data_IF_105005694662
#
_entry.id   IF_105005694662
#
_cell.length_a   1.000
_cell.length_b   1.000
_cell.length_c   1.000
_cell.angle_alpha   90.00
_cell.angle_beta   90.00
_cell.angle_gamma   90.00
#
_symmetry.space_group_name_H-M   'P 1'
#
loop_
_entity.id
_entity.type
_entity.pdbx_description
1 polymer ?
#
# COMPACT_ATOMS: atom_id res chain seq x y z
N UNK A 1 44.54 33.93 21.66
CA UNK A 1 43.40 35.13 21.01
C UNK A 1 42.16 35.78 21.47
N UNK A 2 41.51 34.98 22.45
CA UNK A 2 40.16 35.18 23.08
C UNK A 2 39.98 36.24 24.67
N UNK A 3 41.42 36.60 24.61
CA UNK A 3 41.61 37.22 26.19
C UNK A 3 41.64 39.29 25.91
N UNK A 4 41.56 39.43 24.32
CA UNK A 4 41.57 41.16 24.69
C UNK A 4 39.76 41.31 24.17
N UNK A 5 38.78 40.42 24.02
CA UNK A 5 37.79 41.32 23.91
C UNK A 5 36.63 41.38 24.95
N UNK A 6 37.17 41.02 26.37
CA UNK A 6 36.15 41.07 27.36
C UNK A 6 36.47 41.79 28.40
N UNK A 7 37.11 42.95 27.96
CA UNK A 7 37.46 44.03 28.74
C UNK A 7 36.45 45.19 29.32
N UNK A 8 35.26 44.58 28.24
CA UNK A 8 33.99 45.73 28.93
C UNK A 8 32.87 45.04 29.57
N UNK A 9 32.58 43.88 28.89
CA UNK A 9 31.51 42.94 30.02
C UNK A 9 31.40 42.92 31.15
N UNK A 10 30.23 43.23 31.51
CA UNK A 10 29.74 43.11 33.27
C UNK A 10 29.73 41.28 33.34
N UNK A 11 30.46 41.01 34.61
CA UNK A 11 30.74 39.81 35.06
C UNK A 11 29.21 39.04 35.14
N UNK A 12 28.04 39.67 35.60
CA UNK A 12 26.68 38.99 35.69
C UNK A 12 25.99 38.67 34.54
N UNK A 13 26.47 39.80 33.49
CA UNK A 13 25.84 39.33 32.31
C UNK A 13 26.57 38.08 31.78
N UNK A 14 27.82 37.69 31.84
CA UNK A 14 28.50 36.55 31.71
C UNK A 14 27.69 35.51 32.38
N UNK A 15 27.48 35.22 33.01
CA UNK A 15 26.95 34.10 34.18
C UNK A 15 25.51 34.18 33.93
N UNK A 16 24.86 35.39 33.56
CA UNK A 16 23.66 35.02 32.99
C UNK A 16 23.29 34.44 31.29
N UNK A 17 24.33 34.88 30.79
CA UNK A 17 24.36 34.25 29.10
C UNK A 17 24.93 32.67 29.48
N UNK A 18 25.89 31.99 30.28
CA UNK A 18 26.46 31.43 30.36
C UNK A 18 25.31 30.12 31.11
N UNK A 19 24.45 30.38 32.17
CA UNK A 19 23.56 29.91 32.75
C UNK A 19 22.07 29.72 31.58
N UNK A 20 21.90 30.83 30.69
CA UNK A 20 20.83 31.07 29.71
C UNK A 20 21.24 30.43 28.59
N UNK A 21 22.37 30.38 28.27
CA UNK A 21 22.62 29.94 26.59
C UNK A 21 22.52 28.40 26.60
N UNK A 22 22.60 27.51 27.05
CA UNK A 22 22.90 25.99 26.93
C UNK A 22 21.21 25.42 26.67
N UNK A 23 20.38 26.37 27.75
CA UNK A 23 18.76 26.35 27.51
C UNK A 23 17.84 27.15 26.09
N UNK A 24 19.28 28.36 25.63
CA UNK A 24 18.62 28.86 24.56
C UNK A 24 18.81 28.03 23.43
N UNK A 25 19.98 27.26 23.17
CA UNK A 25 20.66 26.60 22.28
C UNK A 25 19.79 25.62 22.44
N UNK A 26 19.28 24.60 23.32
CA UNK A 26 18.37 22.89 23.58
C UNK A 26 17.08 23.60 22.43
N UNK A 27 16.47 24.98 23.07
CA UNK A 27 14.97 25.15 22.54
C UNK A 27 14.96 25.92 21.39
N UNK A 28 16.20 26.20 20.47
CA UNK A 28 16.59 26.43 19.11
C UNK A 28 17.03 25.27 18.60
N UNK A 29 17.58 23.83 18.96
CA UNK A 29 17.94 22.88 18.12
C UNK A 29 16.55 22.34 18.22
N UNK A 30 15.74 21.91 19.00
CA UNK A 30 14.38 21.30 18.82
C UNK A 30 13.64 22.18 17.98
N UNK A 31 13.31 23.71 18.27
CA UNK A 31 12.63 24.15 16.68
C UNK A 31 13.44 24.07 15.61
N UNK A 32 14.67 23.52 15.54
CA UNK A 32 15.34 23.55 14.31
C UNK A 32 15.01 22.20 13.47
N UNK A 33 15.21 21.31 14.34
CA UNK A 33 14.88 19.69 14.21
C UNK A 33 13.36 19.39 14.17
N UNK A 34 12.18 19.99 14.65
CA UNK A 34 10.84 20.25 14.90
C UNK A 34 10.48 20.61 13.07
N UNK A 35 11.19 21.66 12.67
CA UNK A 35 10.74 22.23 11.10
C UNK A 35 11.89 21.31 10.28
N UNK A 36 12.73 21.00 10.49
CA UNK A 36 13.43 19.83 9.41
C UNK A 36 12.14 18.91 9.38
N UNK A 37 11.84 18.18 10.37
CA UNK A 37 11.25 17.03 10.30
C UNK A 37 9.66 17.46 9.57
N UNK A 38 8.89 18.80 9.89
CA UNK A 38 7.85 19.60 9.73
C UNK A 38 8.24 19.19 7.67
N UNK A 39 9.50 20.05 7.44
CA UNK A 39 9.43 19.66 6.05
C UNK A 39 10.13 18.44 5.33
N UNK A 40 10.35 17.80 5.75
CA UNK A 40 10.47 16.58 5.68
C UNK A 40 8.93 16.06 5.00
N UNK A 41 8.32 16.05 6.22
CA UNK A 41 6.92 15.23 6.33
C UNK A 41 6.46 15.93 4.93
N UNK A 42 6.51 17.31 4.83
CA UNK A 42 5.76 17.70 3.82
C UNK A 42 6.34 17.68 1.93
N UNK A 43 7.39 17.60 2.53
CA UNK A 43 8.43 16.86 0.93
C UNK A 43 8.23 15.34 0.65
N UNK A 44 7.43 14.19 1.79
CA UNK A 44 7.47 13.50 1.27
C UNK A 44 5.90 13.37 1.21
N UNK A 45 5.27 13.89 1.31
CA UNK A 45 3.91 14.48 0.82
C UNK A 45 3.50 14.60 -0.35
N UNK A 46 4.19 15.84 -1.17
CA UNK A 46 4.54 16.16 -2.54
C UNK A 46 4.89 14.95 -3.12
N UNK A 47 5.97 14.67 -3.23
CA UNK A 47 6.74 13.22 -3.68
C UNK A 47 5.38 11.88 -4.04
N UNK A 48 3.72 12.11 -3.50
CA UNK A 48 3.04 11.35 -3.86
C UNK A 48 2.49 11.44 -5.07
N UNK A 49 2.16 10.80 -6.20
CA UNK A 49 1.42 11.08 -6.94
C UNK A 49 0.49 11.21 -7.01
N UNK A 50 -0.46 11.95 -7.50
CA UNK A 50 -2.08 11.87 -7.95
C UNK A 50 -2.25 10.59 -8.80
N UNK A 51 -3.42 9.88 -8.04
CA UNK A 51 -3.95 9.32 -8.79
C UNK A 51 -5.16 9.66 -9.63
N UNK A 52 -4.88 9.55 -11.20
CA UNK A 52 -6.11 10.24 -12.34
C UNK A 52 -7.22 9.58 -12.49
N UNK A 53 -7.51 9.08 -11.41
CA UNK A 53 -8.95 8.41 -11.41
C UNK A 53 -9.52 8.79 -10.33
N UNK A 54 -11.46 9.17 -10.14
CA UNK A 54 -12.06 10.12 -9.17
C UNK A 54 -12.07 8.85 -7.73
N UNK A 55 -11.84 9.27 -6.53
CA UNK A 55 -12.11 8.41 -5.48
C UNK A 55 -11.95 9.20 -4.25
N UNK A 56 -11.33 8.10 -3.04
CA UNK A 56 -11.70 9.01 -1.85
C UNK A 56 -10.13 9.17 -1.63
N UNK A 57 -9.82 10.49 -1.05
CA UNK A 57 -8.52 10.65 -1.17
C UNK A 57 -7.64 10.42 -0.11
N UNK A 58 -8.32 9.89 1.31
CA UNK A 58 -7.83 9.74 2.46
C UNK A 58 -6.70 10.13 3.63
N UNK A 59 -5.84 10.24 4.32
CA UNK A 59 -5.39 11.20 5.24
C UNK A 59 -4.45 11.32 4.79
N UNK A 60 -3.47 12.46 4.68
CA UNK A 60 -2.51 12.40 4.18
C UNK A 60 -1.05 11.56 4.50
N UNK A 61 -0.36 11.01 3.45
CA UNK A 61 0.85 10.17 3.79
C UNK A 61 0.29 8.70 3.90
N UNK A 62 -0.57 8.06 4.56
CA UNK A 62 -1.24 6.79 4.84
C UNK A 62 -2.97 6.64 3.55
N UNK A 63 -3.38 7.87 3.54
CA UNK A 63 -3.99 7.76 2.26
C UNK A 63 -5.50 6.87 2.71
N UNK A 64 -5.78 5.59 2.08
CA UNK A 64 -6.65 5.05 3.24
C UNK A 64 -6.67 3.78 4.10
N UNK A 65 -5.70 3.67 4.18
CA UNK A 65 -4.60 2.53 5.15
C UNK A 65 -5.61 2.49 6.46
N UNK A 66 -5.84 3.55 6.98
CA UNK A 66 -7.19 3.76 8.48
C UNK A 66 -8.58 3.64 8.69
N UNK A 67 -8.88 3.87 7.15
CA UNK A 67 -10.33 3.82 7.11
C UNK A 67 -10.71 1.97 5.98
N UNK A 68 -9.89 1.49 5.99
CA UNK A 68 -9.93 0.39 4.85
C UNK A 68 -9.84 -0.34 6.01
N UNK A 69 -11.35 -1.50 6.13
CA UNK A 69 -11.77 -2.47 6.73
C UNK A 69 -11.37 -3.79 5.81
N UNK A 70 -10.87 -4.74 6.09
CA UNK A 70 -10.66 -5.56 4.87
C UNK A 70 -11.37 -6.72 5.08
N UNK A 71 -12.53 -6.64 5.68
CA UNK A 71 -13.68 -7.56 5.77
C UNK A 71 -14.83 -6.92 4.97
N UNK A 72 -14.64 -5.20 5.29
CA UNK A 72 -15.69 -4.60 4.63
C UNK A 72 -15.31 -3.64 3.13
N UNK A 73 -14.37 -4.15 3.03
CA UNK A 73 -13.36 -3.41 1.59
C UNK A 73 -14.16 -3.83 0.59
N UNK A 74 -15.00 -4.92 0.61
CA UNK A 74 -15.99 -5.09 -0.83
C UNK A 74 -17.34 -4.24 -0.83
N UNK A 75 -17.90 -4.29 0.61
CA UNK A 75 -19.14 -3.46 0.92
C UNK A 75 -18.72 -1.25 0.56
N UNK A 76 -17.01 -1.48 1.00
CA UNK A 76 -16.95 0.08 0.53
C UNK A 76 -16.77 0.26 -0.68
N UNK A 77 -15.96 -0.16 -1.03
CA UNK A 77 -15.88 -0.32 -3.06
C UNK A 77 -17.53 0.01 -3.70
N UNK A 78 -18.27 -0.81 -3.04
CA UNK A 78 -20.09 -0.81 -3.74
C UNK A 78 -20.31 0.66 -3.23
N UNK A 79 -20.27 1.45 -2.43
CA UNK A 79 -20.41 2.75 -2.10
C UNK A 79 -19.84 3.27 -2.59
N UNK A 80 -18.73 3.57 -2.99
CA UNK A 80 -17.38 4.24 -3.67
C UNK A 80 -17.67 4.25 -5.55
N UNK A 81 -17.88 3.28 -5.76
CA UNK A 81 -18.54 2.99 -7.13
C UNK A 81 -20.00 3.43 -7.48
N UNK A 82 -20.55 3.68 -6.96
CA UNK A 82 -22.17 4.54 -6.73
C UNK A 82 -21.65 6.41 -6.73
N UNK A 83 -20.66 6.56 -5.97
CA UNK A 83 -20.09 8.28 -5.25
C UNK A 83 -19.45 8.42 -6.53
N UNK A 84 -18.43 7.96 -6.87
CA UNK A 84 -17.28 8.42 -7.68
C UNK A 84 -16.97 7.47 -9.61
N UNK A 85 -18.05 6.40 -9.91
CA UNK A 85 -18.83 5.55 -10.55
C UNK A 85 -17.62 4.77 -11.06
N UNK A 86 -18.57 4.27 -11.99
CA UNK A 86 -17.45 2.84 -12.01
C UNK A 86 -16.01 2.35 -12.60
N UNK A 87 -15.27 3.48 -12.25
CA UNK A 87 -13.41 3.28 -11.74
C UNK A 87 -13.32 4.26 -11.22
N UNK A 88 -12.45 3.75 -10.05
CA UNK A 88 -12.18 4.37 -8.71
C UNK A 88 -10.98 4.30 -8.75
N UNK A 89 -10.13 5.46 -8.11
CA UNK A 89 -8.62 5.26 -7.87
C UNK A 89 -8.85 5.92 -5.98
N UNK A 90 -7.37 5.13 -5.83
CA UNK A 90 -7.28 5.41 -4.11
C UNK A 90 -6.43 5.23 -3.65
N UNK A 91 -5.58 5.65 -2.67
CA UNK A 91 -4.21 4.84 -2.48
C UNK A 91 -4.30 4.61 -0.90
N UNK A 92 -3.32 3.09 -0.68
CA UNK A 92 -3.12 2.76 0.45
C UNK A 92 -1.63 2.74 0.59
N UNK A 93 -0.48 3.96 1.65
CA UNK A 93 0.34 4.17 1.89
C UNK A 93 1.04 5.00 0.53
N UNK A 94 1.97 4.65 -0.11
CA UNK A 94 2.52 4.68 -0.97
C UNK A 94 1.98 4.12 -2.40
N UNK A 95 1.16 2.89 -2.25
CA UNK A 95 0.76 2.65 -3.49
C UNK A 95 -0.70 2.74 -3.57
N UNK A 96 -0.68 3.18 -5.06
CA UNK A 96 -1.89 3.74 -5.73
C UNK A 96 -3.00 2.14 -6.29
N UNK A 97 -3.81 2.44 -5.74
CA UNK A 97 -5.35 1.51 -6.24
C UNK A 97 -5.89 1.83 -7.28
N UNK A 98 -6.35 0.69 -8.20
CA UNK A 98 -7.49 1.47 -9.34
C UNK A 98 -8.86 0.06 -9.19
N UNK A 99 -9.72 0.25 -8.84
CA UNK A 99 -10.73 -0.70 -9.40
C UNK A 99 -11.50 -0.57 -10.01
N UNK A 100 -12.65 -1.09 -11.07
CA UNK A 100 -12.79 -1.16 -12.24
C UNK A 100 -14.15 -1.42 -12.46
N UNK A 101 -15.23 -1.39 -12.53
CA UNK A 101 -16.56 -2.35 -12.97
C UNK A 101 -17.08 -2.15 -14.17
N UNK A 102 -16.20 -1.43 -15.52
CA UNK A 102 -16.47 -1.50 -16.42
C UNK A 102 -16.46 -2.82 -17.35
N UNK A 103 -17.23 -4.12 -17.88
CA UNK A 103 -17.28 -4.66 -18.49
C UNK A 103 -16.04 -4.92 -19.59
N UNK A 104 -16.04 -3.98 -20.65
CA UNK A 104 -14.66 -3.95 -21.05
C UNK A 104 -13.94 -3.91 -20.74
N UNK A 105 -13.11 -3.14 -19.60
CA UNK A 105 -11.80 -3.10 -19.05
C UNK A 105 -11.71 -4.64 -18.74
N UNK A 106 -12.16 -4.82 -17.73
CA UNK A 106 -12.19 -6.15 -17.10
C UNK A 106 -11.95 -7.32 -18.16
N UNK A 107 -12.42 -7.28 -19.23
CA UNK A 107 -12.12 -8.28 -20.16
C UNK A 107 -10.87 -7.98 -20.95
N UNK A 108 -10.51 -6.80 -21.12
CA UNK A 108 -9.75 -6.51 -21.60
C UNK A 108 -8.12 -6.71 -20.95
N UNK A 109 -8.38 -6.63 -19.44
CA UNK A 109 -7.24 -6.91 -18.64
C UNK A 109 -6.94 -8.65 -18.50
N UNK A 110 -8.20 -9.33 -18.17
CA UNK A 110 -8.24 -10.92 -18.12
C UNK A 110 -7.33 -11.71 -19.81
N UNK A 111 -8.26 -11.25 -20.85
CA UNK A 111 -7.69 -11.39 -21.91
C UNK A 111 -6.53 -11.15 -22.24
N UNK A 112 -6.08 -10.14 -22.37
CA UNK A 112 -5.53 -9.67 -23.50
C UNK A 112 -3.71 -9.88 -22.75
N UNK A 113 -3.72 -10.50 -21.72
CA UNK A 113 -2.27 -11.01 -20.97
C UNK A 113 -1.78 -9.80 -20.63
N UNK A 114 -1.90 -8.33 -21.08
CA UNK A 114 -0.77 -7.39 -21.23
C UNK A 114 0.40 -7.48 -20.80
N UNK A 115 1.58 -7.26 -21.45
CA UNK A 115 2.58 -7.03 -20.86
C UNK A 115 2.77 -6.21 -19.70
N UNK A 116 3.27 -6.34 -18.58
CA UNK A 116 3.81 -5.57 -17.33
C UNK A 116 1.97 -5.47 -16.58
N UNK A 117 1.48 -6.43 -16.51
CA UNK A 117 0.09 -6.72 -15.43
C UNK A 117 0.84 -8.02 -15.06
N UNK A 118 1.18 -7.97 -14.07
CA UNK A 118 1.28 -9.08 -12.91
C UNK A 118 0.08 -9.59 -11.60
N UNK A 119 -0.11 -10.66 -11.81
CA UNK A 119 -0.61 -11.19 -10.54
C UNK A 119 -0.45 -10.82 -9.54
N UNK A 120 -1.38 -10.23 -8.44
CA UNK A 120 -0.82 -10.13 -7.12
C UNK A 120 -0.92 -11.35 -6.64
N UNK A 121 0.94 -11.51 -6.34
CA UNK A 121 1.31 -12.65 -5.20
C UNK A 121 1.26 -12.96 -4.24
N UNK A 122 0.28 -13.79 -3.88
CA UNK A 122 -0.10 -13.66 -2.27
C UNK A 122 0.73 -14.11 -1.57
N UNK A 123 2.00 -14.61 -1.99
CA UNK A 123 2.95 -14.77 -1.37
C UNK A 123 4.54 -14.33 -1.33
N UNK A 124 4.21 -13.31 -0.88
CA UNK A 124 5.17 -12.15 -0.68
C UNK A 124 6.11 -12.50 0.32
N UNK A 125 6.09 -13.66 1.17
CA UNK A 125 7.02 -13.80 2.36
C UNK A 125 7.52 -15.04 2.13
N UNK A 126 7.69 -15.61 0.67
CA UNK A 126 7.72 -16.83 0.44
C UNK A 126 7.69 -18.17 1.02
N UNK A 127 6.43 -17.64 2.12
CA UNK A 127 5.96 -18.61 2.66
C UNK A 127 5.38 -20.22 2.53
N UNK A 128 4.71 -19.84 1.00
CA UNK A 128 4.27 -20.73 0.27
C UNK A 128 5.23 -21.98 -1.08
N UNK A 129 5.20 -22.60 -1.71
CA UNK A 129 6.01 -22.87 -2.60
C UNK A 129 5.50 -22.47 -3.52
N UNK A 130 6.84 -21.56 -4.10
CA UNK A 130 6.48 -20.94 -5.99
C UNK A 130 6.07 -21.73 -6.80
N UNK A 131 5.46 -22.54 -6.83
CA UNK A 131 5.06 -23.56 -7.52
C UNK A 131 3.61 -24.07 -7.46
N UNK A 132 2.74 -23.99 -8.48
CA UNK A 132 1.27 -24.42 -8.80
C UNK A 132 0.50 -23.47 -9.74
N UNK A 133 -0.83 -24.03 -9.84
CA UNK A 133 -1.48 -22.72 -10.62
C UNK A 133 -1.89 -21.67 -10.49
N UNK A 134 -2.07 -21.29 -8.97
CA UNK A 134 -2.03 -19.82 -8.25
C UNK A 134 -0.86 -19.04 -8.24
N UNK A 135 0.40 -19.61 -8.24
CA UNK A 135 1.47 -18.52 -7.76
C UNK A 135 2.58 -18.62 -8.25
N UNK A 136 2.69 -19.59 -9.62
CA UNK A 136 3.00 -19.21 -10.51
C UNK A 136 3.04 -18.05 -11.75
N UNK A 137 4.01 -17.35 -12.43
CA UNK A 137 3.45 -16.38 -13.59
C UNK A 137 4.18 -17.39 -15.12
N UNK A 138 3.50 -16.93 -16.20
CA UNK A 138 4.81 -16.94 -17.01
C UNK A 138 4.31 -18.04 -17.97
N UNK A 139 5.28 -18.81 -18.12
CA UNK A 139 5.25 -20.36 -19.11
C UNK A 139 5.25 -21.36 -18.18
N UNK A 140 5.87 -21.18 -16.59
CA UNK A 140 5.89 -22.13 -15.53
C UNK A 140 3.95 -22.08 -15.31
N UNK A 141 3.34 -20.92 -14.98
CA UNK A 141 2.30 -20.96 -15.17
C UNK A 141 1.45 -21.85 -15.98
N UNK A 142 1.70 -21.67 -17.57
CA UNK A 142 1.03 -22.64 -18.65
C UNK A 142 1.49 -23.78 -18.38
N UNK A 143 2.46 -24.50 -18.20
CA UNK A 143 2.76 -25.71 -17.64
C UNK A 143 1.99 -26.43 -16.69
N UNK A 144 1.89 -25.57 -15.33
CA UNK A 144 1.35 -26.39 -14.32
C UNK A 144 -0.69 -25.97 -15.02
N UNK A 145 -0.99 -25.30 -15.56
CA UNK A 145 -2.07 -25.09 -15.67
C UNK A 145 -2.67 -26.66 -16.43
N UNK A 146 -1.73 -26.73 -17.54
CA UNK A 146 -2.05 -27.92 -18.88
C UNK A 146 -2.19 -29.08 -17.84
N UNK A 147 -0.68 -29.19 -16.53
CA UNK A 147 -1.05 -30.09 -15.99
C UNK A 147 -2.06 -30.47 -14.82
N UNK A 148 -2.66 -29.22 -14.99
CA UNK A 148 -4.13 -29.72 -13.92
C UNK A 148 -5.73 -29.79 -14.14
N UNK A 149 -5.82 -29.44 -15.53
CA UNK A 149 -6.62 -29.47 -16.92
C UNK A 149 -7.17 -30.62 -17.23
N UNK A 150 -6.07 -31.92 -16.76
CA UNK A 150 -6.99 -33.50 -16.97
C UNK A 150 -8.22 -33.81 -15.31
N UNK A 151 -7.79 -32.83 -14.46
CA UNK A 151 -8.47 -33.11 -13.23
C UNK A 151 -9.57 -32.65 -13.09
N UNK A 152 -9.79 -31.56 -14.12
CA UNK A 152 -11.02 -31.10 -13.79
C UNK A 152 -11.88 -31.13 -15.19
N UNK A 153 -11.44 -31.87 -16.25
CA UNK A 153 -12.38 -32.57 -17.31
C UNK A 153 -13.58 -33.07 -17.12
N UNK A 154 -14.51 -32.79 -17.84
CA UNK A 154 -15.91 -33.64 -18.01
C UNK A 154 -16.01 -34.52 -16.90
N UNK A 155 -15.61 -36.06 -17.57
CA UNK A 155 -15.30 -37.19 -17.54
C UNK A 155 -14.84 -37.56 -15.58
N UNK A 156 -13.19 -36.86 -15.24
CA UNK A 156 -13.30 -36.48 -14.49
C UNK A 156 -14.11 -35.84 -12.93
N UNK A 157 -14.96 -34.41 -13.74
CA UNK A 157 -16.01 -34.24 -13.19
C UNK A 157 -17.13 -35.07 -12.75
N UNK A 158 -17.77 -36.22 -13.40
CA UNK A 158 -18.68 -36.43 -13.45
C UNK A 158 -18.33 -37.82 -12.67
N UNK A 159 -17.38 -38.47 -12.47
CA UNK A 159 -16.66 -39.68 -11.48
C UNK A 159 -16.35 -39.30 -10.26
N UNK A 160 -16.52 -38.19 -9.75
CA UNK A 160 -16.67 -37.10 -8.66
C UNK A 160 -18.30 -37.33 -8.27
N UNK A 161 -19.50 -37.25 -9.08
CA UNK A 161 -20.82 -36.72 -8.50
C UNK A 161 -21.10 -37.73 -7.29
N UNK A 162 -20.72 -39.17 -7.49
CA UNK A 162 -21.29 -40.30 -6.42
C UNK A 162 -20.54 -39.76 -5.31
N UNK A 163 -19.20 -39.57 -5.36
CA UNK A 163 -18.79 -39.39 -4.05
C UNK A 163 -19.36 -38.00 -2.87
N UNK A 164 -19.36 -37.26 -3.84
CA UNK A 164 -19.83 -35.92 -3.74
C UNK A 164 -20.89 -35.86 -2.98
N UNK A 165 -22.02 -36.37 -3.68
CA UNK A 165 -23.59 -36.70 -3.35
C UNK A 165 -23.64 -37.68 -2.06
N UNK A 166 -22.69 -39.09 -2.17
CA UNK A 166 -22.49 -39.91 -0.72
C UNK A 166 -22.27 -38.71 0.22
N UNK A 167 -21.11 -37.67 0.40
CA UNK A 167 -20.88 -37.10 1.28
C UNK A 167 -22.07 -36.22 1.81
N UNK A 168 -22.45 -34.92 0.97
CA UNK A 168 -23.79 -34.50 1.01
C UNK A 168 -25.05 -35.02 1.62
N UNK A 169 -24.89 -36.47 1.74
CA UNK A 169 -26.22 -37.11 2.15
C UNK A 169 -25.63 -37.42 3.70
N UNK A 170 -24.22 -37.13 4.31
CA UNK A 170 -23.54 -37.52 5.32
C UNK A 170 -23.86 -36.11 6.53
N UNK A 171 -24.11 -35.10 5.95
CA UNK A 171 -23.98 -33.81 6.39
C UNK A 171 -25.49 -33.55 7.24
#
# INVERSE_FOLDING_TARGET
MLSALSAGINPELISIVRRYAPRAVEGGAVLLVSLCVAKLIDTLIKSIKPVPFPGPKGVPFFGMALELDQEKALACMRVWNKQYGKTIGFRVFSTPYVVTQKPETIRKLMKDRVKGYHMRQFNSLDLLPRSGVFLSEGDHWRLNRKAAEPALSESSADSMVPTMTQMAKRM
#
